data_IF_734352531395
#
_entry.id   IF_734352531395
#
_cell.length_a   1.000
_cell.length_b   1.000
_cell.length_c   1.000
_cell.angle_alpha   90.00
_cell.angle_beta   90.00
_cell.angle_gamma   90.00
#
_symmetry.space_group_name_H-M   'P 1'
#
loop_
_entity.id
_entity.type
_entity.pdbx_description
1 polymer ?
#
# COMPACT_ATOMS: atom_id res chain seq x y z
N UNK A 1 24.34 -3.48 -21.07
CA UNK A 1 24.13 -3.55 -19.90
C UNK A 1 23.88 -2.41 -19.12
N UNK A 2 22.24 -2.47 -18.95
CA UNK A 2 21.43 -1.47 -18.58
C UNK A 2 21.49 -1.09 -17.11
N UNK A 3 21.45 0.27 -16.84
CA UNK A 3 22.05 1.38 -15.57
C UNK A 3 21.68 0.68 -14.81
N UNK A 4 21.60 0.46 -13.12
CA UNK A 4 20.88 0.30 -12.34
C UNK A 4 19.67 1.87 -12.03
N UNK A 5 18.81 1.81 -11.83
CA UNK A 5 17.90 2.47 -11.04
C UNK A 5 18.84 2.98 -9.77
N UNK A 6 18.59 4.16 -8.90
CA UNK A 6 18.86 4.81 -7.86
C UNK A 6 17.25 5.26 -7.10
N UNK A 7 17.17 4.38 -6.03
CA UNK A 7 16.37 4.90 -4.90
C UNK A 7 17.17 5.67 -4.39
N UNK A 8 16.52 6.46 -3.65
CA UNK A 8 16.73 7.65 -2.16
C UNK A 8 15.72 6.70 -1.29
N UNK A 9 16.46 6.49 -0.11
CA UNK A 9 16.17 5.26 0.48
C UNK A 9 14.87 6.41 1.79
N UNK A 10 15.65 7.61 1.86
CA UNK A 10 14.71 8.53 3.36
C UNK A 10 13.21 8.88 2.20
N UNK A 11 13.59 9.38 0.77
CA UNK A 11 12.02 9.82 0.23
C UNK A 11 11.09 8.40 -1.07
N UNK A 12 12.16 7.75 -0.54
CA UNK A 12 11.82 6.62 -2.02
C UNK A 12 11.74 7.42 -3.46
N UNK A 13 12.14 8.10 -3.35
CA UNK A 13 12.02 8.71 -4.93
C UNK A 13 13.02 8.29 -5.82
N UNK A 14 13.00 7.79 -6.66
CA UNK A 14 13.81 6.95 -7.71
C UNK A 14 14.80 8.22 -8.84
N UNK A 15 15.60 8.17 -9.17
CA UNK A 15 16.33 8.93 -9.60
C UNK A 15 16.17 9.73 -10.88
N UNK A 16 14.89 8.93 -11.38
CA UNK A 16 13.53 10.01 -12.68
C UNK A 16 13.16 11.17 -12.10
N UNK A 17 13.03 10.75 -10.72
CA UNK A 17 11.70 11.87 -9.83
C UNK A 17 10.47 11.91 -10.64
N UNK A 18 10.67 11.07 -11.41
CA UNK A 18 8.51 10.63 -11.71
C UNK A 18 8.38 9.89 -11.24
N UNK A 19 7.14 9.94 -10.44
CA UNK A 19 5.84 9.21 -9.80
C UNK A 19 5.46 8.56 -11.08
N UNK A 20 5.37 7.02 -10.84
CA UNK A 20 4.48 6.56 -12.25
C UNK A 20 3.26 6.70 -11.68
N UNK A 21 2.32 6.44 -10.28
CA UNK A 21 1.32 7.13 -9.72
C UNK A 21 1.41 7.82 -8.60
N UNK A 22 -0.19 8.81 -8.86
CA UNK A 22 -0.32 9.43 -8.16
C UNK A 22 -1.36 9.31 -7.33
N UNK A 23 -1.75 9.40 -5.91
CA UNK A 23 -3.13 8.81 -5.50
C UNK A 23 -3.78 10.18 -4.84
N UNK A 24 -4.91 11.15 -5.27
CA UNK A 24 -5.41 11.94 -4.18
C UNK A 24 -6.46 11.23 -3.46
N UNK A 25 -6.43 12.15 -2.52
CA UNK A 25 -7.50 11.47 -1.25
C UNK A 25 -8.73 11.36 -1.82
N UNK A 26 -9.21 12.62 -2.88
CA UNK A 26 -10.73 12.19 -3.64
C UNK A 26 -10.78 10.93 -3.91
N UNK A 27 -9.90 10.21 -4.55
CA UNK A 27 -9.62 9.30 -5.76
C UNK A 27 -9.90 8.35 -4.78
N UNK A 28 -9.31 8.00 -3.20
CA UNK A 28 -9.24 7.32 -2.65
C UNK A 28 -10.74 7.14 -1.44
N UNK A 29 -11.85 8.76 -1.75
CA UNK A 29 -12.50 8.52 -1.08
C UNK A 29 -13.34 7.35 -0.70
N UNK A 30 -13.59 6.49 -2.21
CA UNK A 30 -14.62 4.98 -2.19
C UNK A 30 -14.03 4.16 -1.32
N UNK A 31 -12.76 4.32 -0.29
CA UNK A 31 -12.25 2.74 -0.04
C UNK A 31 -12.00 3.59 1.89
N UNK A 32 -12.52 4.86 2.19
CA UNK A 32 -13.07 4.99 3.43
C UNK A 32 -14.42 4.18 3.72
N UNK A 33 -13.64 3.94 5.10
CA UNK A 33 -15.03 3.33 5.60
C UNK A 33 -16.32 4.68 6.10
N UNK A 34 -15.86 5.83 6.45
CA UNK A 34 -16.44 6.77 6.43
C UNK A 34 -15.68 8.09 6.02
N UNK A 35 -16.32 9.30 5.28
CA UNK A 35 -16.34 10.41 4.63
C UNK A 35 -16.88 11.66 5.48
N UNK A 36 -17.16 11.45 6.87
CA UNK A 36 -16.96 12.46 7.68
C UNK A 36 -16.08 13.14 7.70
N UNK A 37 -15.75 14.44 8.09
CA UNK A 37 -14.78 15.06 7.97
C UNK A 37 -13.47 14.96 7.28
N UNK A 38 -13.62 14.52 5.71
CA UNK A 38 -12.62 14.87 4.96
C UNK A 38 -12.17 15.96 4.59
N UNK A 39 -10.61 15.92 4.80
CA UNK A 39 -10.45 17.64 4.74
C UNK A 39 -10.04 17.81 2.86
N UNK A 40 -9.37 18.68 2.72
CA UNK A 40 -8.75 19.02 1.58
C UNK A 40 -8.10 18.27 0.61
N UNK A 41 -8.34 18.21 -0.55
CA UNK A 41 -8.13 17.21 -1.70
C UNK A 41 -6.35 17.06 -1.56
N UNK A 42 -5.41 15.73 -1.05
CA UNK A 42 -4.21 16.24 -1.08
C UNK A 42 -3.50 14.71 -1.67
N UNK A 43 -2.34 14.58 -1.91
CA UNK A 43 -1.81 13.24 -2.57
C UNK A 43 -1.85 12.55 -0.80
N UNK A 44 -2.18 11.66 -1.27
CA UNK A 44 -2.07 10.67 -0.20
C UNK A 44 -1.01 9.42 -0.36
N UNK A 45 -0.59 8.97 -1.77
CA UNK A 45 0.59 8.41 -1.66
C UNK A 45 0.87 8.65 -3.11
N UNK A 46 2.51 8.29 -3.45
CA UNK A 46 3.13 8.08 -4.88
C UNK A 46 3.75 6.94 -5.14
N UNK A 47 3.68 6.40 -6.21
CA UNK A 47 4.42 4.84 -6.53
C UNK A 47 5.62 5.36 -7.49
N UNK A 48 6.87 5.00 -7.38
CA UNK A 48 8.18 5.16 -8.17
C UNK A 48 8.57 3.45 -8.52
N UNK A 49 9.52 3.62 -9.71
CA UNK A 49 10.11 2.45 -10.39
C UNK A 49 9.14 1.68 -10.94
N UNK A 50 7.45 2.01 -10.49
CA UNK A 50 7.02 0.31 -11.31
C UNK A 50 7.09 0.61 -12.19
N UNK A 51 7.38 -0.36 -13.12
CA UNK A 51 7.23 -0.63 -14.87
C UNK A 51 5.86 -1.21 -15.11
N UNK A 52 4.93 -0.64 -15.77
CA UNK A 52 3.77 -1.52 -16.07
C UNK A 52 3.55 -3.01 -16.63
N UNK A 53 3.00 -3.03 -17.60
CA UNK A 53 2.30 -4.20 -18.02
C UNK A 53 3.90 -4.90 -18.83
N UNK A 54 4.14 -5.94 -18.45
CA UNK A 54 5.62 -6.73 -18.69
C UNK A 54 5.23 -7.71 -19.92
N UNK A 55 5.32 -7.91 -20.93
CA UNK A 55 5.08 -9.13 -21.89
C UNK A 55 5.99 -10.43 -21.53
N UNK A 56 5.70 -11.00 -21.87
CA UNK A 56 6.37 -12.26 -22.07
C UNK A 56 6.96 -13.38 -20.26
N UNK A 57 7.93 -13.95 -20.12
CA UNK A 57 8.26 -14.66 -19.20
C UNK A 57 8.10 -13.45 -17.67
N UNK A 58 7.43 -14.37 -16.86
CA UNK A 58 7.39 -13.28 -15.55
C UNK A 58 8.80 -12.98 -15.01
N UNK A 59 8.72 -11.49 -14.70
CA UNK A 59 10.04 -10.84 -14.57
C UNK A 59 10.00 -10.32 -12.71
N UNK A 60 10.66 -10.42 -12.12
CA UNK A 60 10.92 -9.47 -10.91
C UNK A 60 10.57 -7.88 -11.24
N UNK A 61 9.69 -7.74 -10.87
CA UNK A 61 9.21 -6.17 -10.21
C UNK A 61 9.59 -5.47 -9.71
N UNK A 62 9.68 -3.64 -9.16
CA UNK A 62 9.68 -2.99 -7.78
C UNK A 62 8.76 -2.00 -8.49
N UNK A 63 8.79 -1.38 -7.07
CA UNK A 63 8.07 0.10 -6.73
C UNK A 63 8.78 0.16 -5.67
N UNK A 64 9.08 1.41 -5.15
CA UNK A 64 8.86 2.24 -3.97
C UNK A 64 7.35 3.22 -3.78
N UNK A 65 6.66 2.94 -2.30
CA UNK A 65 5.50 4.12 -2.30
C UNK A 65 5.69 4.89 -1.32
N UNK A 66 5.33 6.11 -1.03
CA UNK A 66 5.66 6.88 -0.28
C UNK A 66 3.95 7.62 -0.27
N UNK A 67 3.63 7.18 1.07
CA UNK A 67 2.38 7.20 1.64
C UNK A 67 2.26 8.40 2.97
N UNK A 68 1.82 9.68 2.68
CA UNK A 68 1.86 10.63 3.69
C UNK A 68 0.85 10.27 4.77
N UNK A 69 1.28 10.89 5.81
CA UNK A 69 0.64 10.76 7.38
C UNK A 69 -1.22 11.54 6.73
N UNK A 70 -2.07 11.18 7.42
CA UNK A 70 -3.04 11.34 7.77
C UNK A 70 -4.55 10.51 8.02
N UNK A 71 -5.93 11.02 8.07
CA UNK A 71 -6.66 10.54 8.96
C UNK A 71 -7.91 11.06 7.75
N UNK A 72 -8.59 10.10 7.74
CA UNK A 72 -10.20 10.67 7.33
C UNK A 72 -11.25 9.94 8.48
N UNK A 73 -12.08 10.26 9.46
CA UNK A 73 -13.14 10.12 10.26
C UNK A 73 -11.80 8.78 11.11
N UNK A 74 -10.91 9.24 11.69
CA UNK A 74 -9.84 8.91 12.42
C UNK A 74 -9.54 7.50 11.58
N UNK A 75 -9.72 7.17 10.72
CA UNK A 75 -8.97 5.72 9.44
C UNK A 75 -7.72 6.42 8.62
N UNK A 76 -6.67 5.65 8.94
CA UNK A 76 -5.61 6.01 8.59
C UNK A 76 -5.59 5.98 6.65
N UNK A 77 -4.56 7.43 7.01
CA UNK A 77 -4.34 7.69 5.15
C UNK A 77 -3.67 5.90 4.74
N UNK A 78 -3.93 5.54 3.11
CA UNK A 78 -3.95 3.88 2.99
C UNK A 78 -3.93 3.96 1.77
N UNK A 79 -3.24 2.63 0.94
CA UNK A 79 -3.19 2.02 -0.39
C UNK A 79 -4.09 2.21 -0.21
N UNK A 80 -4.83 1.80 -2.17
CA UNK A 80 -5.86 1.24 -1.89
C UNK A 80 -6.15 0.15 -2.23
N UNK A 81 -5.33 -1.24 -1.67
CA UNK A 81 -5.56 -2.08 -1.46
C UNK A 81 -5.67 -3.16 -2.73
N UNK A 82 -4.97 -4.79 -3.20
CA UNK A 82 -5.81 -5.58 -3.98
C UNK A 82 -5.85 -7.08 -3.67
N UNK A 83 -6.17 -8.05 -4.07
CA UNK A 83 -6.07 -9.30 -4.60
C UNK A 83 -4.89 -9.90 -5.19
N UNK A 84 -4.14 -10.49 -5.75
CA UNK A 84 -3.47 -10.66 -6.31
C UNK A 84 -4.23 -11.75 -7.60
N UNK A 85 -4.35 -11.39 -8.98
CA UNK A 85 -4.86 -12.51 -9.85
C UNK A 85 -4.41 -13.79 -9.47
N UNK A 86 -3.29 -14.10 -9.36
CA UNK A 86 -2.65 -15.04 -9.72
C UNK A 86 -1.88 -15.31 -8.06
N UNK A 87 -2.95 -16.32 -7.29
CA UNK A 87 -2.78 -16.62 -5.60
C UNK A 87 -1.26 -17.21 -5.20
N UNK A 88 -0.82 -17.62 -6.26
CA UNK A 88 0.69 -18.58 -6.44
C UNK A 88 1.91 -17.52 -6.39
N UNK A 89 1.50 -16.34 -6.20
CA UNK A 89 2.44 -15.41 -6.46
C UNK A 89 2.49 -14.35 -5.54
N UNK A 90 3.62 -14.35 -4.76
CA UNK A 90 3.76 -13.22 -3.36
C UNK A 90 3.97 -12.37 -3.60
N UNK A 91 3.82 -11.06 -2.89
CA UNK A 91 5.14 -10.00 -2.84
C UNK A 91 5.85 -9.80 -1.62
N UNK A 92 6.69 -9.08 -1.74
CA UNK A 92 7.99 -8.79 -0.58
C UNK A 92 7.89 -7.20 -0.56
N UNK A 93 7.85 -6.82 0.85
CA UNK A 93 7.79 -5.20 1.27
C UNK A 93 9.02 -5.47 2.19
N UNK A 94 9.77 -4.42 2.01
CA UNK A 94 10.71 -3.67 2.89
C UNK A 94 10.03 -2.55 3.25
N UNK A 95 10.05 -1.71 4.75
CA UNK A 95 9.89 -0.64 5.43
C UNK A 95 11.29 0.50 5.29
N UNK A 96 11.19 1.13 4.38
CA UNK A 96 12.23 2.23 4.50
C UNK A 96 12.23 3.16 5.54
N UNK A 97 11.34 3.81 5.69
CA UNK A 97 11.27 4.74 6.67
C UNK A 97 10.07 4.94 7.07
N UNK A 98 9.51 5.71 8.00
CA UNK A 98 8.14 6.13 8.87
C UNK A 98 7.59 4.79 9.51
N UNK A 99 6.50 4.65 10.26
CA UNK A 99 5.91 3.76 10.80
C UNK A 99 4.61 3.41 9.96
N UNK A 100 4.13 2.46 10.19
CA UNK A 100 2.52 1.81 9.29
C UNK A 100 2.23 0.38 10.05
N UNK A 101 1.38 0.22 9.20
CA UNK A 101 0.83 -1.73 9.34
C UNK A 101 0.59 -1.63 7.18
N UNK A 102 0.95 -3.28 7.64
CA UNK A 102 0.59 -3.95 6.48
C UNK A 102 -0.68 -4.36 7.28
N UNK A 103 -1.91 -4.09 5.85
CA UNK A 103 -3.27 -4.55 6.56
C UNK A 103 -3.60 -5.87 5.46
N UNK A 104 -3.83 -7.32 6.22
CA UNK A 104 -4.02 -8.17 5.15
C UNK A 104 -5.05 -8.84 5.62
N UNK A 105 -6.07 -9.18 4.31
CA UNK A 105 -7.27 -10.03 4.04
C UNK A 105 -7.42 -11.26 4.04
N UNK A 106 -8.19 -12.60 3.86
CA UNK A 106 -8.09 -13.17 3.42
C UNK A 106 -9.84 -13.56 2.75
N UNK A 107 -10.04 -14.72 1.79
CA UNK A 107 -11.40 -14.66 1.26
C UNK A 107 -12.90 -13.96 1.76
N UNK A 108 -12.43 -14.84 3.12
CA UNK A 108 -13.52 -14.83 3.98
C UNK A 108 -13.76 -13.68 4.98
N UNK A 109 -12.84 -11.99 4.72
CA UNK A 109 -12.71 -10.87 4.91
C UNK A 109 -12.27 -10.75 6.38
N UNK A 110 -11.43 -12.08 7.01
CA UNK A 110 -10.91 -12.13 7.92
C UNK A 110 -9.31 -11.13 7.93
N UNK A 111 -9.43 -10.12 8.38
CA UNK A 111 -8.68 -8.58 8.47
C UNK A 111 -7.17 -8.74 9.48
N UNK A 112 -6.37 -8.85 9.30
CA UNK A 112 -5.16 -8.79 10.58
C UNK A 112 -4.10 -7.59 10.15
N UNK A 113 -3.01 -7.19 10.78
CA UNK A 113 -2.36 -6.31 11.03
C UNK A 113 -1.18 -6.76 10.92
N UNK A 114 -0.04 -6.10 10.57
CA UNK A 114 1.42 -6.45 10.24
C UNK A 114 1.91 -5.42 10.65
N UNK A 115 2.87 -4.90 12.01
CA UNK A 115 3.20 -3.21 12.10
C UNK A 115 4.62 -3.37 11.42
N UNK A 116 4.16 -2.23 10.40
CA UNK A 116 5.27 -1.63 9.77
C UNK A 116 6.62 -0.73 10.41
N UNK A 117 8.20 -1.04 10.33
CA UNK A 117 8.90 0.06 10.68
C UNK A 117 10.10 -0.31 10.29
N UNK A 118 11.13 0.86 9.94
CA UNK A 118 12.41 0.50 9.06
C UNK A 118 12.99 -0.55 9.10
N UNK A 119 12.93 -1.07 8.26
CA UNK A 119 13.84 -2.65 8.07
C UNK A 119 13.11 -3.94 8.25
N UNK A 120 11.52 -3.33 8.83
CA UNK A 120 10.36 -4.63 8.66
C UNK A 120 10.65 -5.05 7.14
N UNK A 121 10.48 -6.69 6.74
CA UNK A 121 10.34 -7.47 5.92
C UNK A 121 8.73 -8.19 5.94
N UNK A 122 8.31 -8.09 4.96
CA UNK A 122 7.14 -8.84 5.08
C UNK A 122 7.01 -9.28 3.99
N UNK A 123 6.80 -11.20 4.16
CA UNK A 123 6.53 -12.11 3.15
C UNK A 123 4.84 -12.02 2.97
N UNK A 124 4.27 -11.63 1.42
CA UNK A 124 2.71 -11.58 1.59
C UNK A 124 2.64 -12.55 0.68
N UNK A 125 1.92 -13.90 1.41
CA UNK A 125 1.40 -14.75 0.58
C UNK A 125 0.13 -14.19 -0.49
N UNK A 126 0.02 -14.43 -1.67
CA UNK A 126 -0.19 -14.17 -2.84
C UNK A 126 -2.12 -14.30 -2.22
N UNK A 127 -2.51 -15.26 -2.00
CA UNK A 127 -3.96 -15.48 -1.57
C UNK A 127 -4.42 -14.60 -0.93
N UNK A 128 -3.94 -13.38 -0.33
CA UNK A 128 -4.21 -12.55 0.50
C UNK A 128 -4.17 -11.20 0.38
N UNK A 129 -5.54 -10.53 0.20
CA UNK A 129 -5.42 -9.02 -0.35
C UNK A 129 -4.61 -7.88 0.59
N UNK A 130 -4.43 -7.59 0.26
CA UNK A 130 -3.06 -6.29 1.27
C UNK A 130 -3.31 -5.31 0.76
N UNK A 131 -3.33 -4.01 1.93
CA UNK A 131 -2.63 -2.44 2.13
C UNK A 131 -2.04 -2.03 2.83
N UNK A 132 -1.60 -0.68 2.53
CA UNK A 132 -0.20 -0.59 3.31
C UNK A 132 -1.47 0.82 4.23
N UNK A 133 -1.42 0.94 5.42
CA UNK A 133 -1.51 2.14 5.81
C UNK A 133 -0.40 2.81 6.62
N UNK A 134 -0.44 4.18 7.10
CA UNK A 134 0.53 5.23 7.52
C UNK A 134 -0.31 5.37 8.94
N UNK A 135 0.55 4.94 9.64
CA UNK A 135 0.15 5.35 11.49
C UNK A 135 0.96 6.05 12.22
N UNK A 136 2.07 6.64 11.51
CA UNK A 136 2.88 8.12 12.05
C UNK A 136 2.06 9.22 12.00
N UNK A 137 3.51 9.62 12.19
CA UNK A 137 3.27 11.60 11.81
C UNK A 137 4.14 12.19 10.87
N UNK A 138 4.99 11.14 9.86
CA UNK A 138 5.69 11.22 9.07
C UNK A 138 5.69 10.68 7.83
N UNK A 139 5.98 10.72 6.71
CA UNK A 139 5.49 10.06 5.41
C UNK A 139 6.48 8.52 5.54
N UNK A 140 5.72 7.35 5.53
CA UNK A 140 6.26 5.91 5.26
C UNK A 140 5.98 5.85 3.88
N UNK A 141 7.63 5.22 3.88
CA UNK A 141 8.06 4.68 2.44
C UNK A 141 8.50 3.17 2.79
N UNK A 142 8.37 2.60 1.62
CA UNK A 142 8.28 1.14 1.82
C UNK A 142 8.76 0.70 0.16
N UNK A 143 9.64 0.00 0.07
CA UNK A 143 10.07 -0.76 -1.23
C UNK A 143 9.25 -2.05 -1.34
N UNK A 144 8.69 -2.67 -2.49
CA UNK A 144 7.92 -3.58 -2.73
C UNK A 144 8.66 -4.49 -3.67
N UNK A 145 8.59 -5.52 -4.09
CA UNK A 145 8.71 -6.38 -5.14
C UNK A 145 8.32 -7.30 -5.41
N UNK A 146 7.49 -7.85 -6.76
CA UNK A 146 6.37 -8.84 -6.89
C UNK A 146 6.57 -9.20 -8.34
N UNK A 147 6.65 -10.40 -9.26
CA UNK A 147 6.14 -11.24 -10.20
C UNK A 147 5.21 -10.61 -11.40
N UNK A 148 5.72 -10.32 -12.05
CA UNK A 148 4.91 -9.52 -13.13
C UNK A 148 3.65 -9.81 -13.25
N UNK A 149 3.56 -11.81 -13.19
CA UNK A 149 2.34 -12.07 -13.83
C UNK A 149 1.73 -12.29 -12.91
N UNK A 150 1.74 -11.81 -11.52
CA UNK A 150 0.43 -11.83 -10.31
C UNK A 150 -0.87 -10.99 -10.62
N UNK A 151 -0.72 -10.16 -11.65
CA UNK A 151 -2.26 -9.65 -11.78
C UNK A 151 -2.53 -8.52 -10.38
N UNK A 152 -3.22 -7.22 -10.49
CA UNK A 152 -3.97 -7.24 -9.61
C UNK A 152 -5.55 -6.79 -9.89
N UNK A 153 -6.33 -7.20 -9.04
CA UNK A 153 -7.40 -7.38 -8.90
C UNK A 153 -7.97 -5.90 -7.57
N UNK A 154 -7.95 -4.71 -8.02
CA UNK A 154 -8.45 -3.61 -7.17
C UNK A 154 -10.13 -3.57 -7.41
N UNK A 155 -11.00 -4.52 -7.99
CA UNK A 155 -12.10 -4.61 -8.46
C UNK A 155 -12.73 -5.04 -6.85
N UNK A 156 -12.37 -6.13 -6.57
CA UNK A 156 -13.13 -6.69 -5.45
C UNK A 156 -12.49 -5.88 -3.85
N UNK A 157 -11.99 -4.95 -4.43
CA UNK A 157 -11.55 -4.47 -3.08
C UNK A 157 -12.10 -2.63 -3.35
N UNK A 158 -12.72 -2.46 -4.21
CA UNK A 158 -13.24 -1.37 -4.53
C UNK A 158 -14.76 -1.31 -4.09
N UNK A 159 -15.08 -3.08 -4.31
CA UNK A 159 -16.59 -3.66 -4.15
C UNK A 159 -17.20 -3.43 -2.93
N UNK A 160 -16.10 -4.56 -2.58
CA UNK A 160 -16.59 -5.17 -1.17
C UNK A 160 -16.04 -4.58 0.10
N UNK A 161 -14.78 -3.53 -0.24
CA UNK A 161 -13.88 -3.24 1.07
C UNK A 161 -12.71 -4.42 1.55
N UNK A 162 -12.22 -3.89 2.25
CA UNK A 162 -11.58 -4.37 3.56
C UNK A 162 -12.36 -4.90 4.77
N UNK A 163 -12.34 -6.17 5.09
CA UNK A 163 -13.62 -6.75 6.26
C UNK A 163 -13.21 -5.71 7.74
N UNK A 164 -12.18 -5.02 7.89
CA UNK A 164 -12.03 -4.13 8.70
C UNK A 164 -11.22 -2.84 8.37
N UNK A 165 -11.57 -1.62 8.71
CA UNK A 165 -10.71 -0.42 9.06
C UNK A 165 -9.94 -0.32 10.28
N UNK A 166 -8.75 0.39 9.51
CA UNK A 166 -7.65 0.22 10.74
C UNK A 166 -7.85 2.12 11.13
N UNK A 167 -8.04 2.00 12.40
CA UNK A 167 -8.34 3.25 12.92
C UNK A 167 -7.71 4.00 14.16
N UNK A 168 -6.99 5.18 14.54
CA UNK A 168 -6.45 5.45 15.48
C UNK A 168 -7.29 5.35 16.85
N UNK A 169 -6.94 4.64 17.50
CA UNK A 169 -7.32 4.01 18.82
C UNK A 169 -6.81 4.94 20.61
N UNK A 170 -7.50 4.51 21.48
CA UNK A 170 -7.13 5.06 22.72
C UNK A 170 -5.54 4.76 22.66
N UNK A 171 -5.07 3.68 22.58
CA UNK A 171 -3.79 2.49 22.32
C UNK A 171 -2.79 1.97 21.34
N UNK A 172 -3.34 3.08 20.29
CA UNK A 172 -2.60 2.70 19.11
C UNK A 172 -3.40 2.41 18.01
N UNK A 173 -3.20 2.35 16.47
CA UNK A 173 -4.44 2.07 15.92
C UNK A 173 -4.93 0.48 15.98
N UNK A 174 -6.22 0.15 15.86
CA UNK A 174 -7.12 -0.72 15.86
C UNK A 174 -7.67 -1.11 14.57
N UNK A 175 -7.88 -2.30 14.46
CA UNK A 175 -8.99 -3.09 13.52
C UNK A 175 -10.30 -2.86 14.06
N UNK A 176 -11.50 -1.87 13.35
CA UNK A 176 -12.84 -1.69 13.56
C UNK A 176 -13.56 -2.04 12.17
N UNK A 177 -15.24 -2.09 12.89
CA UNK A 177 -15.50 -2.35 11.81
C UNK A 177 -15.74 -1.22 10.94
N UNK A 178 -16.03 -1.59 9.84
CA UNK A 178 -16.50 -0.37 8.83
C UNK A 178 -18.15 0.35 8.91
#
# INVERSE_FOLDING_TARGET
MTRPDHIELTTGVSESGVAQSRKMLSELAPYFADLAGVGEDQVVYETFGCPGEVEGPARLLYATTVLQPGQVSGEYFMTRGHFHVNPERGENMLTLRGEGALVLMNREGETWTEPMRPGSVHDIDGRHAHRVANTGDEPLVFYVTWLSDCGHDYGSILEEGFGKALKAGPNGPELAER
#
